data_IF_802075547479
#
_entry.id   IF_802075547479
#
_cell.length_a   1.000
_cell.length_b   1.000
_cell.length_c   1.000
_cell.angle_alpha   90.00
_cell.angle_beta   90.00
_cell.angle_gamma   90.00
#
_symmetry.space_group_name_H-M   'P 1'
#
loop_
_entity.id
_entity.type
_entity.pdbx_description
1 polymer ?
#
# COMPACT_ATOMS: atom_id res chain seq x y z
N UNK A 1 18.97 -7.12 -8.17
CA UNK A 1 17.86 -6.79 -8.86
C UNK A 1 17.47 -5.67 -8.61
N UNK A 2 16.92 -4.74 -9.98
CA UNK A 2 16.88 -3.35 -9.59
C UNK A 2 15.32 -2.68 -8.89
N UNK A 3 15.34 -1.75 -8.10
CA UNK A 3 14.12 -1.21 -7.29
C UNK A 3 13.68 0.02 -7.79
N UNK A 4 12.36 -0.55 -8.70
CA UNK A 4 11.41 0.50 -9.35
C UNK A 4 10.30 0.93 -8.48
N UNK A 5 10.25 2.18 -8.56
CA UNK A 5 8.56 2.77 -7.95
C UNK A 5 7.64 2.89 -8.98
N UNK A 6 6.23 2.31 -8.42
CA UNK A 6 5.23 2.23 -9.77
C UNK A 6 4.34 2.84 -8.94
N UNK A 7 3.43 4.14 -9.91
CA UNK A 7 2.56 4.51 -9.48
C UNK A 7 1.09 3.88 -9.75
N UNK A 8 0.40 3.39 -9.42
CA UNK A 8 -1.19 1.99 -9.78
C UNK A 8 -2.03 2.67 -10.53
N UNK A 9 -2.14 2.18 -11.62
CA UNK A 9 -3.31 3.15 -12.17
C UNK A 9 -4.67 2.68 -11.59
N UNK A 10 -4.72 2.53 -10.79
CA UNK A 10 -6.35 2.08 -9.46
C UNK A 10 -6.05 2.10 -8.46
N UNK A 11 -5.80 2.97 -7.32
CA UNK A 11 -5.79 3.04 -6.18
C UNK A 11 -6.81 1.53 -5.37
N UNK A 12 -7.94 2.15 -5.71
CA UNK A 12 -9.11 1.03 -4.72
C UNK A 12 -8.53 -0.06 -5.16
N UNK A 13 -8.27 -0.72 -5.73
CA UNK A 13 -8.18 -2.23 -5.85
C UNK A 13 -6.62 -2.92 -6.02
N UNK A 14 -5.29 -2.03 -5.99
CA UNK A 14 -4.00 -1.98 -5.57
C UNK A 14 -4.25 -2.10 -4.03
N UNK A 15 -4.73 -1.29 -3.49
CA UNK A 15 -5.24 -1.20 -1.76
C UNK A 15 -5.88 -2.59 -0.84
N UNK A 16 -6.68 -2.79 -2.03
CA UNK A 16 -7.66 -4.09 -1.50
C UNK A 16 -6.83 -5.30 -2.02
N UNK A 17 -5.86 -5.35 -2.17
CA UNK A 17 -5.14 -6.92 -2.48
C UNK A 17 -3.70 -6.49 -1.67
N UNK A 18 -3.57 -5.50 -0.60
CA UNK A 18 -2.59 -5.50 0.42
C UNK A 18 -3.16 -5.25 1.69
N UNK A 19 -2.49 -6.37 2.80
CA UNK A 19 -3.13 -6.08 4.21
C UNK A 19 -2.34 -4.96 5.00
N UNK A 20 -1.32 -4.32 4.58
CA UNK A 20 -0.54 -3.52 5.09
C UNK A 20 -0.11 -2.54 3.91
N UNK A 21 -0.49 -1.17 4.47
CA UNK A 21 0.46 0.25 3.60
C UNK A 21 1.73 0.97 4.19
N UNK A 22 2.79 0.94 4.21
CA UNK A 22 3.85 1.16 4.36
C UNK A 22 3.83 2.89 4.34
N UNK A 23 4.28 3.81 5.57
CA UNK A 23 4.57 5.10 6.08
C UNK A 23 5.67 5.67 5.51
N UNK A 24 5.60 6.24 3.97
CA UNK A 24 7.64 6.59 3.98
C UNK A 24 7.32 8.03 3.89
N UNK A 25 8.37 8.74 4.90
CA UNK A 25 9.10 9.90 4.91
C UNK A 25 10.35 10.23 4.36
N UNK A 26 10.89 11.39 3.84
CA UNK A 26 11.95 11.48 3.41
C UNK A 26 12.97 9.84 3.03
N UNK A 27 12.71 8.70 2.53
CA UNK A 27 12.75 7.38 2.14
C UNK A 27 12.90 6.79 2.99
N UNK A 28 12.45 6.78 4.02
CA UNK A 28 12.35 5.76 5.43
C UNK A 28 11.27 5.28 5.72
N UNK A 29 11.09 4.07 5.94
CA UNK A 29 9.58 4.04 6.50
C UNK A 29 9.46 4.31 8.10
N UNK A 30 8.49 5.27 8.21
CA UNK A 30 8.29 5.89 9.70
C UNK A 30 6.95 5.02 10.51
N UNK A 31 6.33 4.36 9.89
CA UNK A 31 5.20 3.48 10.72
C UNK A 31 4.56 2.01 9.33
N UNK A 32 3.61 1.29 9.77
CA UNK A 32 2.95 0.62 8.90
C UNK A 32 1.21 0.84 9.32
N UNK A 33 0.58 1.05 8.68
CA UNK A 33 -0.92 0.94 8.73
C UNK A 33 -1.47 -0.27 8.21
N UNK A 34 -2.64 -1.15 9.12
CA UNK A 34 -3.25 -1.76 8.60
C UNK A 34 -4.34 -1.60 7.75
N UNK A 35 -4.76 -2.31 6.31
CA UNK A 35 -5.81 -2.07 5.67
C UNK A 35 -6.55 -2.24 6.16
N UNK A 36 -7.94 -2.43 6.88
CA UNK A 36 -8.80 -2.41 8.16
C UNK A 36 -10.14 -2.48 7.39
N UNK A 37 -10.26 -2.60 6.82
CA UNK A 37 -11.46 -2.88 5.33
C UNK A 37 -11.09 -3.87 4.12
N UNK A 38 -10.16 -4.30 4.23
CA UNK A 38 -9.43 -5.27 3.23
C UNK A 38 -10.24 -6.32 2.90
N UNK A 39 -10.86 -6.40 1.86
CA UNK A 39 -11.90 -7.43 1.51
C UNK A 39 -12.75 -7.36 2.22
N UNK A 40 -13.56 -6.41 2.43
CA UNK A 40 -14.71 -5.91 3.21
C UNK A 40 -15.83 -5.51 1.46
N UNK A 41 -16.44 -6.48 1.10
CA UNK A 41 -17.34 -5.95 -0.43
C UNK A 41 -18.18 -6.95 0.17
N UNK A 42 -19.31 -6.42 -0.31
CA UNK A 42 -21.19 -7.20 0.51
C UNK A 42 -21.09 -8.81 0.27
#
# INVERSE_FOLDING_TARGET
>A
GEVLTIIPNHVCTCVNMHDEAFLVRGGEVVGCWRVAARGKIR
#
